data_IF_483253925362
#
_entry.id   IF_483253925362
#
_cell.length_a   1.000
_cell.length_b   1.000
_cell.length_c   1.000
_cell.angle_alpha   90.00
_cell.angle_beta   90.00
_cell.angle_gamma   90.00
#
_symmetry.space_group_name_H-M   'P 1'
#
loop_
_entity.id
_entity.type
_entity.pdbx_description
1 polymer ?
#
# COMPACT_ATOMS: atom_id res chain seq x y z
N UNK A 1 -52.36 -5.87 -20.67
CA UNK A 1 -51.07 -6.35 -20.76
C UNK A 1 -50.01 -6.57 -19.55
N UNK A 2 -50.12 -7.59 -19.30
CA UNK A 2 -49.27 -7.74 -18.19
C UNK A 2 -47.49 -7.79 -17.86
N UNK A 3 -47.47 -6.86 -16.58
CA UNK A 3 -45.90 -5.87 -16.51
C UNK A 3 -44.92 -7.20 -16.69
N UNK A 4 -45.06 -8.41 -16.42
CA UNK A 4 -44.25 -9.59 -16.98
C UNK A 4 -44.20 -9.85 -18.13
N UNK A 5 -44.61 -9.49 -19.12
CA UNK A 5 -44.52 -9.29 -20.59
C UNK A 5 -43.46 -8.33 -21.00
N UNK A 6 -43.22 -6.73 -20.15
CA UNK A 6 -42.38 -5.81 -20.32
C UNK A 6 -41.09 -6.29 -20.31
N UNK A 7 -41.22 -6.61 -18.72
CA UNK A 7 -39.99 -7.00 -18.25
C UNK A 7 -38.82 -8.15 -19.01
N UNK A 8 -39.33 -9.33 -19.53
CA UNK A 8 -39.16 -10.51 -20.08
C UNK A 8 -38.66 -9.99 -21.19
N UNK A 9 -39.38 -9.13 -22.14
CA UNK A 9 -38.84 -8.50 -23.56
C UNK A 9 -37.87 -7.90 -22.79
N UNK A 10 -37.30 -6.70 -22.11
CA UNK A 10 -36.28 -5.98 -21.39
C UNK A 10 -35.10 -7.14 -21.48
N UNK A 11 -35.11 -8.33 -20.78
CA UNK A 11 -33.99 -8.76 -20.82
C UNK A 11 -33.80 -9.88 -22.49
N UNK A 12 -34.72 -9.81 -22.95
CA UNK A 12 -34.53 -10.58 -24.28
C UNK A 12 -34.12 -9.55 -25.40
N UNK A 13 -34.56 -8.04 -24.81
CA UNK A 13 -33.68 -7.81 -26.25
C UNK A 13 -32.27 -6.41 -25.63
N UNK A 14 -32.14 -6.75 -24.25
CA UNK A 14 -31.02 -5.81 -23.87
C UNK A 14 -30.07 -6.72 -23.44
N UNK A 15 -30.12 -8.76 -23.88
CA UNK A 15 -28.90 -9.10 -23.77
C UNK A 15 -27.85 -8.97 -22.66
N UNK A 16 -28.62 -8.59 -21.48
CA UNK A 16 -27.71 -8.98 -20.34
C UNK A 16 -27.04 -10.08 -20.77
N UNK A 17 -25.47 -9.83 -20.67
CA UNK A 17 -24.76 -10.76 -21.04
C UNK A 17 -24.69 -11.29 -19.43
N UNK A 18 -24.58 -11.96 -18.58
CA UNK A 18 -24.58 -12.38 -16.99
C UNK A 18 -23.33 -12.30 -16.66
N UNK A 19 -22.42 -12.55 -17.57
CA UNK A 19 -20.87 -12.79 -17.26
C UNK A 19 -20.31 -11.13 -17.30
N UNK A 20 -20.80 -10.79 -18.14
CA UNK A 20 -20.34 -9.16 -18.49
C UNK A 20 -20.58 -8.10 -17.00
N UNK A 21 -21.75 -8.95 -16.32
CA UNK A 21 -22.62 -8.05 -15.34
C UNK A 21 -21.90 -8.35 -14.32
N UNK A 22 -21.75 -9.71 -13.98
CA UNK A 22 -20.99 -10.42 -12.43
C UNK A 22 -19.43 -9.65 -12.71
N UNK A 23 -18.75 -9.26 -13.48
CA UNK A 23 -17.59 -8.94 -13.76
C UNK A 23 -17.16 -7.07 -13.20
N UNK A 24 -18.65 -6.67 -13.90
CA UNK A 24 -18.64 -4.95 -13.10
C UNK A 24 -18.96 -5.17 -11.72
N UNK A 25 -20.16 -6.08 -11.44
CA UNK A 25 -20.34 -6.08 -9.69
C UNK A 25 -18.43 -6.21 -9.13
N UNK A 26 -18.05 -7.75 -9.47
CA UNK A 26 -16.82 -7.76 -8.91
C UNK A 26 -15.96 -6.71 -8.87
N UNK A 27 -15.81 -5.55 -9.52
CA UNK A 27 -14.75 -4.99 -10.25
C UNK A 27 -14.92 -3.56 -9.40
N UNK A 28 -16.69 -3.29 -9.65
CA UNK A 28 -17.08 -2.06 -8.47
C UNK A 28 -17.13 -2.90 -7.04
N UNK A 29 -16.87 -3.96 -6.92
CA UNK A 29 -17.31 -4.06 -5.39
C UNK A 29 -15.80 -3.99 -4.48
N UNK A 30 -14.72 -4.39 -5.60
CA UNK A 30 -13.13 -4.11 -5.05
C UNK A 30 -12.76 -2.62 -5.27
N UNK A 31 -13.19 -1.91 -5.78
CA UNK A 31 -12.89 -0.65 -6.00
C UNK A 31 -12.72 -0.05 -4.15
N UNK A 32 -13.12 -0.23 -3.62
CA UNK A 32 -13.28 0.38 -1.79
C UNK A 32 -12.62 0.50 -0.55
N UNK A 33 -11.19 -0.71 -0.58
CA UNK A 33 -10.94 -0.53 0.50
C UNK A 33 -9.23 -0.48 0.64
N UNK A 34 -8.83 -0.66 -0.84
CA UNK A 34 -7.18 -0.65 -1.29
C UNK A 34 -6.27 0.29 -1.31
N UNK A 35 -7.15 1.58 -1.92
CA UNK A 35 -6.04 2.76 -2.31
C UNK A 35 -5.75 3.44 -1.34
N UNK A 36 -6.46 3.51 -0.44
CA UNK A 36 -5.68 4.95 1.03
C UNK A 36 -4.92 4.06 1.82
N UNK A 37 -4.89 2.86 2.14
CA UNK A 37 -4.15 2.14 2.69
C UNK A 37 -2.22 1.89 2.34
N UNK A 38 -2.83 1.50 0.48
CA UNK A 38 -1.36 1.37 -0.09
C UNK A 38 -1.04 2.90 -0.29
N UNK A 39 -1.63 4.15 -0.27
CA UNK A 39 -0.94 5.18 -0.06
C UNK A 39 -0.33 5.89 0.90
N UNK A 40 -0.83 5.59 2.21
CA UNK A 40 -0.42 5.58 3.83
C UNK A 40 0.60 4.87 3.58
N UNK A 41 0.63 3.59 3.52
CA UNK A 41 2.36 2.77 3.35
C UNK A 41 3.11 3.42 2.94
N UNK A 42 3.07 3.47 1.52
CA UNK A 42 3.58 4.19 0.64
C UNK A 42 4.46 5.34 1.16
N UNK A 43 3.54 6.58 1.19
CA UNK A 43 4.27 7.98 1.72
C UNK A 43 4.56 7.68 3.57
N UNK A 44 4.21 7.14 4.10
CA UNK A 44 4.72 6.79 5.26
C UNK A 44 6.27 5.79 5.22
N UNK A 45 6.29 4.98 4.03
CA UNK A 45 7.67 4.65 3.98
C UNK A 45 8.63 5.21 3.36
N UNK A 46 8.00 6.18 2.32
CA UNK A 46 8.50 7.16 2.17
C UNK A 46 9.35 8.65 3.33
N UNK A 47 7.82 8.96 3.77
CA UNK A 47 8.72 9.60 5.19
C UNK A 47 9.93 9.20 6.13
N UNK A 48 9.61 7.95 6.58
CA UNK A 48 10.62 7.25 7.76
C UNK A 48 12.17 7.10 6.50
N UNK A 49 11.96 6.72 4.91
CA UNK A 49 13.14 6.79 4.57
C UNK A 49 14.15 8.31 4.11
N UNK A 50 13.01 9.23 3.83
CA UNK A 50 13.54 10.71 3.89
C UNK A 50 13.55 11.29 5.11
N UNK A 51 13.45 10.98 6.11
CA UNK A 51 14.33 11.56 7.75
C UNK A 51 15.25 10.53 7.73
N UNK A 52 15.90 10.84 6.72
CA UNK A 52 17.37 10.81 6.70
C UNK A 52 17.90 11.90 7.43
N UNK A 53 19.44 12.31 8.00
CA UNK A 53 19.71 12.75 9.30
C UNK A 53 19.36 13.75 9.71
N UNK A 54 18.27 13.56 10.57
CA UNK A 54 17.91 14.61 11.01
C UNK A 54 18.40 15.53 12.52
N UNK A 55 19.33 14.98 12.79
CA UNK A 55 20.05 15.16 14.33
C UNK A 55 21.33 15.09 14.18
N UNK A 56 22.35 16.14 14.44
CA UNK A 56 23.82 15.86 14.99
C UNK A 56 24.24 14.60 15.29
N UNK A 57 23.87 13.85 15.83
CA UNK A 57 23.96 12.67 16.23
C UNK A 57 24.09 11.60 15.27
N UNK A 58 22.82 12.04 14.47
CA UNK A 58 22.91 10.63 13.16
C UNK A 58 24.17 11.25 12.02
N UNK A 59 24.49 12.32 11.86
CA UNK A 59 25.56 13.29 10.94
C UNK A 59 26.61 12.72 11.60
N UNK A 60 26.98 12.75 12.93
CA UNK A 60 28.27 12.36 13.29
C UNK A 60 28.31 10.69 13.10
N UNK A 61 27.26 10.06 13.56
CA UNK A 61 27.50 8.62 13.40
C UNK A 61 27.95 8.01 12.28
N UNK A 62 27.02 8.41 10.61
CA UNK A 62 27.36 8.65 9.36
C UNK A 62 28.58 8.60 9.31
N UNK A 63 29.54 9.70 9.82
CA UNK A 63 30.63 10.34 9.13
C UNK A 63 32.06 9.69 10.22
N UNK A 64 30.90 9.01 11.19
CA UNK A 64 32.31 7.73 12.02
C UNK A 64 32.39 6.19 11.01
N UNK A 65 30.99 6.05 11.06
CA UNK A 65 31.40 4.87 9.84
C UNK A 65 31.67 4.98 8.55
N UNK A 66 31.53 6.21 7.56
CA UNK A 66 32.18 6.63 6.43
C UNK A 66 33.98 6.77 6.76
N UNK A 67 34.11 7.35 8.03
CA UNK A 67 35.40 7.41 8.15
C UNK A 67 36.18 6.01 8.79
N UNK A 68 35.76 5.31 8.49
CA UNK A 68 36.42 3.41 8.62
C UNK A 68 36.44 3.19 10.22
N UNK A 69 36.06 4.13 11.01
CA UNK A 69 36.08 3.99 12.31
C UNK A 69 34.93 2.56 13.11
N UNK A 70 35.37 1.94 14.20
CA UNK A 70 34.57 1.10 14.43
C UNK A 70 33.35 1.05 14.53
N UNK A 71 32.55 0.74 14.17
CA UNK A 71 30.67 1.40 14.33
C UNK A 71 30.47 1.09 16.00
N UNK A 72 30.67 0.06 16.23
CA UNK A 72 30.71 -0.71 17.50
C UNK A 72 30.84 0.36 18.95
N UNK A 73 31.14 1.79 18.28
CA UNK A 73 31.01 2.93 19.18
C UNK A 73 29.88 3.20 19.43
N UNK A 74 28.99 3.22 19.03
CA UNK A 74 27.30 3.33 19.04
C UNK A 74 26.50 2.43 19.51
N UNK A 75 27.10 1.06 19.99
CA UNK A 75 26.43 -0.29 20.04
C UNK A 75 26.00 -0.11 21.62
N UNK A 76 24.51 -0.40 21.36
CA UNK A 76 23.98 0.08 22.68
C UNK A 76 23.77 -1.48 23.55
N UNK A 77 24.16 -1.01 25.21
CA UNK A 77 24.32 -2.73 26.18
C UNK A 77 22.99 -3.53 25.29
N UNK A 78 23.49 -5.01 25.33
CA UNK A 78 22.31 -6.02 25.37
C UNK A 78 22.12 -6.14 23.68
N UNK A 79 22.83 -5.62 22.83
CA UNK A 79 22.81 -5.74 21.06
C UNK A 79 23.17 -7.31 21.29
N UNK A 80 22.45 -8.51 20.32
CA UNK A 80 22.99 -9.38 20.15
C UNK A 80 23.98 -9.10 18.93
N UNK A 81 25.10 -10.35 19.38
CA UNK A 81 26.47 -10.05 18.89
C UNK A 81 26.24 -10.15 17.04
N UNK A 82 25.23 -10.61 16.68
CA UNK A 82 24.96 -10.87 15.65
C UNK A 82 24.91 -10.04 14.52
N UNK A 83 24.70 -8.75 14.99
CA UNK A 83 24.35 -7.33 14.79
C UNK A 83 26.25 -6.59 14.57
#
# INVERSE_FOLDING_TARGET
MKPSIAIIFCFLFLGVDSQRWFQFMKEAGQGKEKGWEQEVISVSSTYLLEQGPRTRADQFANEWGRSGKDPNHFRPAGLPSKY
#
